data_IF_371017216226
#
_entry.id   IF_371017216226
#
_cell.length_a   1.000
_cell.length_b   1.000
_cell.length_c   1.000
_cell.angle_alpha   90.00
_cell.angle_beta   90.00
_cell.angle_gamma   90.00
#
_symmetry.space_group_name_H-M   'P 1'
#
loop_
_entity.id
_entity.type
_entity.pdbx_description
1 polymer ?
#
# COMPACT_ATOMS: atom_id res chain seq x y z
N UNK A 1 -8.82 -18.12 -1.83
CA UNK A 1 -8.84 -16.06 -1.08
C UNK A 1 -7.31 -15.31 -0.95
N UNK A 2 -7.14 -14.56 -1.64
CA UNK A 2 -6.03 -13.66 -1.16
C UNK A 2 -5.66 -13.18 0.21
N UNK A 3 -4.40 -13.70 0.91
CA UNK A 3 -4.47 -12.83 2.22
C UNK A 3 -3.66 -11.87 2.16
N UNK A 4 -2.88 -11.31 1.00
CA UNK A 4 -1.87 -10.49 0.86
C UNK A 4 -2.80 -9.34 -0.03
N UNK A 5 -3.09 -8.27 1.12
CA UNK A 5 -3.69 -6.60 0.49
C UNK A 5 -2.16 -5.63 0.78
N UNK A 6 -1.91 -4.78 -0.35
CA UNK A 6 -1.43 -3.73 -0.02
C UNK A 6 -2.84 -2.65 -0.09
N UNK A 7 -2.70 -2.02 1.07
CA UNK A 7 -3.50 -0.75 0.97
C UNK A 7 -2.91 0.39 0.69
N UNK A 8 -3.55 1.18 -0.15
CA UNK A 8 -3.18 3.10 -0.61
C UNK A 8 -3.84 3.73 0.13
N UNK A 9 -3.73 4.18 1.56
CA UNK A 9 -4.35 5.65 1.81
C UNK A 9 -4.23 7.09 1.49
N UNK A 10 -5.15 7.07 0.59
CA UNK A 10 -5.66 8.54 -0.15
C UNK A 10 -6.19 9.33 0.94
N UNK A 11 -5.83 10.87 0.21
CA UNK A 11 -6.57 12.52 0.18
C UNK A 11 -6.68 12.81 -0.71
N UNK A 12 -7.75 13.95 -0.58
CA UNK A 12 -8.37 14.43 -1.57
C UNK A 12 -7.41 15.25 -2.26
N UNK A 13 -7.31 15.66 -4.11
CA UNK A 13 -6.27 16.05 -4.77
C UNK A 13 -4.86 15.77 -4.48
N UNK A 14 -4.46 14.35 -4.72
CA UNK A 14 -3.49 13.85 -4.23
C UNK A 14 -2.77 13.05 -5.51
N UNK A 15 -1.52 13.55 -6.18
CA UNK A 15 -1.39 13.20 -7.72
C UNK A 15 -0.65 12.14 -7.19
N UNK A 16 0.28 12.11 -6.26
CA UNK A 16 1.14 11.54 -5.66
C UNK A 16 0.31 9.93 -5.53
N UNK A 17 -0.83 10.05 -4.73
CA UNK A 17 -1.30 8.68 -4.44
C UNK A 17 -1.97 7.74 -5.92
N UNK A 18 -2.53 9.12 -7.08
CA UNK A 18 -2.82 8.22 -8.19
C UNK A 18 -1.33 7.46 -8.74
N UNK A 19 -0.35 7.86 -8.45
CA UNK A 19 0.86 7.56 -8.98
C UNK A 19 1.32 6.24 -8.50
N UNK A 20 0.93 6.41 -6.85
CA UNK A 20 1.54 4.80 -6.56
C UNK A 20 -0.04 3.67 -6.51
N UNK A 21 -0.56 3.88 -7.01
CA UNK A 21 -1.65 3.46 -7.50
C UNK A 21 -1.50 2.42 -8.83
N UNK A 22 -1.21 3.49 -9.21
CA UNK A 22 -0.48 2.87 -10.83
C UNK A 22 0.56 2.28 -10.61
N UNK A 23 1.44 2.53 -10.04
CA UNK A 23 2.74 1.59 -10.15
C UNK A 23 2.53 0.01 -9.51
N UNK A 24 1.38 0.39 -8.24
CA UNK A 24 1.02 -0.98 -7.77
C UNK A 24 0.47 -1.59 -8.43
N UNK A 25 -0.58 -1.45 -9.30
CA UNK A 25 -0.99 -2.28 -9.96
C UNK A 25 -0.85 -2.68 -11.51
N UNK A 26 0.82 -1.70 -11.84
CA UNK A 26 1.17 -2.97 -12.97
C UNK A 26 1.91 -3.71 -12.21
N UNK A 27 2.91 -3.62 -10.75
CA UNK A 27 3.19 -4.54 -10.08
C UNK A 27 2.51 -6.47 -10.42
N UNK A 28 1.33 -5.75 -10.18
CA UNK A 28 0.58 -6.63 -9.64
C UNK A 28 0.05 -7.84 -11.39
N UNK A 29 0.31 -7.04 -12.21
CA UNK A 29 -0.23 -7.48 -13.39
C UNK A 29 1.19 -8.95 -13.28
N UNK A 30 2.12 -8.62 -13.31
CA UNK A 30 3.19 -9.77 -13.05
C UNK A 30 3.56 -10.41 -11.67
N UNK A 31 2.64 -9.82 -11.02
CA UNK A 31 2.42 -11.38 -9.31
C UNK A 31 1.37 -10.83 -9.24
N UNK A 32 0.34 -11.33 -9.19
CA UNK A 32 -1.29 -11.15 -9.15
C UNK A 32 -1.29 -12.26 -7.89
N UNK A 33 -0.68 -12.69 -6.84
CA UNK A 33 -0.56 -13.19 -5.08
C UNK A 33 -1.38 -11.89 -4.69
N UNK A 34 -1.26 -10.35 -4.65
CA UNK A 34 -1.86 -9.74 -3.87
C UNK A 34 -2.89 -8.77 -4.29
N UNK A 35 -3.87 -8.63 -3.59
CA UNK A 35 -4.81 -7.51 -3.99
C UNK A 35 -4.58 -5.71 -3.38
N UNK A 36 -5.34 -4.92 -4.10
CA UNK A 36 -4.87 -3.90 -3.41
C UNK A 36 -6.44 -3.12 -3.51
N UNK A 37 -6.04 -2.45 -1.91
CA UNK A 37 -7.49 -1.79 -1.66
C UNK A 37 -7.07 -0.07 -1.51
N UNK A 38 -7.60 0.66 -2.38
CA UNK A 38 -7.22 2.21 -2.12
C UNK A 38 -8.47 2.61 -1.47
N UNK A 39 -8.10 3.24 0.00
CA UNK A 39 -8.73 3.90 0.86
C UNK A 39 -8.48 5.25 1.34
N UNK A 40 -9.54 5.76 1.37
CA UNK A 40 -9.59 7.63 1.85
C UNK A 40 -9.44 7.22 3.02
N UNK A 41 -8.53 8.63 3.67
CA UNK A 41 -7.96 9.12 4.80
C UNK A 41 -9.24 8.82 5.98
N UNK A 42 -10.08 9.46 5.51
CA UNK A 42 -11.22 9.53 6.21
C UNK A 42 -12.01 7.98 6.46
N UNK A 43 -12.03 7.11 5.79
CA UNK A 43 -12.36 5.85 5.82
C UNK A 43 -11.72 4.17 6.40
N UNK A 44 -10.66 4.92 6.98
CA UNK A 44 -9.31 4.12 7.47
C UNK A 44 -9.90 3.43 8.42
N UNK A 45 -9.69 1.99 8.51
CA UNK A 45 -9.97 1.30 9.49
C UNK A 45 -8.99 1.31 11.23
N UNK A 46 -9.97 1.15 12.19
CA UNK A 46 -9.10 1.45 13.28
C UNK A 46 -7.93 0.64 13.47
N UNK A 47 -7.78 -0.98 13.14
CA UNK A 47 -6.50 -2.02 13.20
C UNK A 47 -5.30 -0.89 12.62
N UNK A 48 -5.64 0.03 11.40
CA UNK A 48 -4.83 0.51 10.55
C UNK A 48 -4.22 1.90 11.48
N UNK A 49 -5.18 2.82 11.62
CA UNK A 49 -4.73 3.89 12.61
C UNK A 49 -4.04 3.66 13.67
N UNK A 50 -4.51 2.34 14.73
CA UNK A 50 -3.64 2.07 16.01
C UNK A 50 -2.38 1.89 15.70
N UNK A 51 -1.63 1.23 14.53
CA UNK A 51 -1.07 0.92 14.10
C UNK A 51 0.34 1.31 12.96
N UNK A 52 -0.47 2.55 12.32
CA UNK A 52 0.62 3.27 11.33
C UNK A 52 -0.02 4.81 11.33
N UNK A 53 0.98 5.72 11.98
CA UNK A 53 0.74 6.96 12.08
C UNK A 53 0.62 7.64 10.41
N UNK A 54 -0.62 7.93 10.21
CA UNK A 54 -1.10 8.64 8.98
C UNK A 54 -0.71 10.26 8.72
N UNK A 55 0.10 10.90 8.86
CA UNK A 55 0.62 12.11 8.22
C UNK A 55 1.42 12.59 7.26
N UNK A 56 1.08 11.92 5.79
CA UNK A 56 1.86 12.20 4.81
C UNK A 56 1.47 10.88 3.81
N UNK A 57 0.64 11.39 2.62
CA UNK A 57 0.16 10.59 1.79
C UNK A 57 0.89 10.73 0.47
N UNK A 58 0.84 9.89 -0.30
CA UNK A 58 0.00 8.34 0.01
C UNK A 58 0.90 7.14 0.85
N UNK A 59 -0.15 6.35 1.87
CA UNK A 59 0.89 5.72 2.97
C UNK A 59 0.29 4.41 2.45
N UNK A 60 1.38 3.84 2.23
CA UNK A 60 1.07 2.35 1.71
C UNK A 60 1.57 1.27 2.74
N UNK A 61 0.42 0.27 2.84
CA UNK A 61 0.66 -0.85 4.07
C UNK A 61 0.59 -2.20 3.29
N UNK A 62 1.48 -2.62 3.35
CA UNK A 62 1.57 -4.26 3.20
C UNK A 62 1.11 -5.32 3.84
N UNK A 63 0.10 -6.15 3.89
CA UNK A 63 -0.38 -6.72 4.74
C UNK A 63 -0.85 -8.20 4.38
N UNK A 64 -0.36 -9.26 5.45
CA UNK A 64 -0.60 -10.44 4.93
C UNK A 64 -1.61 -10.97 6.43
N UNK A 65 -2.74 -11.86 5.80
CA UNK A 65 -3.79 -11.87 6.98
C UNK A 65 -4.18 -10.73 8.13
N UNK A 66 -3.95 -9.66 7.28
CA UNK A 66 -4.65 -8.34 8.49
C UNK A 66 -3.12 -8.36 9.42
N UNK A 67 -2.45 -8.79 8.91
CA UNK A 67 -0.58 -8.57 9.90
C UNK A 67 0.31 -7.06 9.12
N UNK A 68 0.59 -6.51 9.16
CA UNK A 68 1.04 -5.28 8.57
C UNK A 68 2.88 -5.90 8.59
N UNK A 69 2.69 -6.12 7.24
CA UNK A 69 4.34 -6.26 7.64
C UNK A 69 5.15 -5.46 6.83
N UNK A 70 5.10 -3.95 6.32
CA UNK A 70 5.77 -3.05 6.25
C UNK A 70 4.71 -1.81 5.59
N UNK A 71 5.14 -0.78 5.77
CA UNK A 71 4.53 0.82 5.21
C UNK A 71 5.73 1.75 4.97
N UNK A 72 5.18 2.51 4.26
CA UNK A 72 6.20 3.67 3.55
C UNK A 72 5.01 5.05 3.11
N UNK A 73 5.78 5.83 2.82
CA UNK A 73 4.98 7.25 2.43
C UNK A 73 5.36 7.34 1.60
N UNK A 74 4.41 8.50 0.65
CA UNK A 74 5.29 9.81 -0.35
C UNK A 74 5.58 7.98 -1.70
N UNK A 75 6.29 8.52 -2.90
CA UNK A 75 5.86 7.75 -4.17
C UNK A 75 7.46 7.05 -4.01
N UNK A 76 7.61 5.66 -4.11
CA UNK A 76 8.85 5.24 -4.71
C UNK A 76 8.79 4.55 -5.95
N UNK A 77 9.72 4.10 -6.74
CA UNK A 77 9.60 3.70 -7.93
C UNK A 77 9.54 2.15 -7.98
N UNK A 78 8.55 1.75 -9.24
CA UNK A 78 8.45 0.28 -9.13
C UNK A 78 9.57 -0.25 -8.79
N UNK A 79 10.79 -0.09 -8.63
CA UNK A 79 11.68 -1.03 -8.70
C UNK A 79 11.84 -1.29 -7.34
N UNK A 80 12.06 0.00 -6.17
CA UNK A 80 12.03 0.09 -5.06
C UNK A 80 10.91 -0.31 -4.23
N UNK A 81 10.09 -0.77 -5.19
CA UNK A 81 8.48 -1.27 -4.44
C UNK A 81 8.83 -2.69 -4.69
N UNK A 82 9.42 -3.20 -5.28
CA UNK A 82 10.10 -4.78 -5.54
C UNK A 82 10.87 -5.08 -4.66
N UNK A 83 11.86 -4.11 -4.73
CA UNK A 83 13.29 -4.78 -3.40
C UNK A 83 11.95 -4.69 -2.36
N UNK A 84 11.14 -3.93 -1.88
CA UNK A 84 10.67 -3.81 -0.31
C UNK A 84 10.14 -5.51 -0.32
N UNK A 85 9.19 -5.36 -1.35
CA UNK A 85 8.24 -6.68 -1.26
C UNK A 85 9.19 -8.13 -1.66
N UNK A 86 10.36 -8.18 -2.40
CA UNK A 86 11.46 -9.06 -2.31
C UNK A 86 11.75 -9.23 -0.71
N UNK A 87 12.24 -7.94 -0.25
CA UNK A 87 13.41 -8.40 1.29
C UNK A 87 12.22 -8.58 2.43
N UNK A 88 10.87 -8.26 2.17
CA UNK A 88 9.71 -8.81 3.54
C UNK A 88 9.22 -10.11 3.37
N UNK A 89 9.59 -10.29 2.26
CA UNK A 89 8.81 -11.84 1.56
C UNK A 89 7.49 -11.61 1.21
N UNK A 90 7.41 -10.59 0.82
CA UNK A 90 5.41 -10.25 0.41
C UNK A 90 5.22 -11.14 -0.65
#
# INVERSE_FOLDING_TARGET
MKSKVVYIITTVKCSACKCMEYILKEIQKDDPTFTITVIDFYDVPEWIKNNVTLTDFPTVIFTDNNVIKYHFTGTLSGQKVIKIMNDINF
#
